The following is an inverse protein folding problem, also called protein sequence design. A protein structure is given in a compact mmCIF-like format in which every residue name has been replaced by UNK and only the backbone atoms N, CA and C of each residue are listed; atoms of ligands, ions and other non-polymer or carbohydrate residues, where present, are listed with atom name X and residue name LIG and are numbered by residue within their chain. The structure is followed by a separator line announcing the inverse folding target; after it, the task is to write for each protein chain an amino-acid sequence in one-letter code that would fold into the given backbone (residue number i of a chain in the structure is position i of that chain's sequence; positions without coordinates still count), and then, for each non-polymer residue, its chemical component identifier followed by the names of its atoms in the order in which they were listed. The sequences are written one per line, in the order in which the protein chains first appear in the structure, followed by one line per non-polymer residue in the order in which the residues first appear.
data_IF_695873888505
#
_entry.id   IF_695873888505
#
_cell.length_a   1.000
_cell.length_b   1.000
_cell.length_c   1.000
_cell.angle_alpha   90.00
_cell.angle_beta   90.00
_cell.angle_gamma   90.00
#
_symmetry.space_group_name_H-M   'P 1'
#
loop_
_entity.id
_entity.type
_entity.pdbx_description
1 polymer ?
#
# COMPACT_ATOMS: atom_id res chain seq x y z
N UNK A 1 -0.72 0.50 -6.79
CA UNK A 1 1.16 -0.63 -6.70
C UNK A 1 1.08 -1.56 -5.38
N UNK A 2 1.39 -1.08 -4.24
CA UNK A 2 1.06 -1.74 -2.98
C UNK A 2 -0.09 -2.93 -3.12
N UNK A 3 -1.52 -2.47 -3.50
CA UNK A 3 -2.34 -3.12 -2.96
C UNK A 3 -2.82 -4.01 -3.63
N UNK A 4 -2.23 -4.20 -5.17
CA UNK A 4 -2.19 -5.03 -6.05
C UNK A 4 -0.62 -6.31 -5.51
N UNK A 5 0.06 -5.84 -5.41
CA UNK A 5 1.67 -6.72 -4.64
C UNK A 5 0.62 -7.61 -3.52
N UNK A 6 0.25 -7.30 -3.08
CA UNK A 6 -0.79 -8.14 -1.68
C UNK A 6 -1.40 -8.94 -2.29
N UNK A 7 -1.92 -8.84 -3.49
CA UNK A 7 -2.95 -10.15 -3.84
C UNK A 7 -2.38 -11.04 -4.24
N UNK A 8 -1.02 -10.63 -5.33
CA UNK A 8 -0.36 -11.43 -6.06
C UNK A 8 0.67 -12.03 -5.23
N UNK A 9 1.80 -11.41 -4.96
CA UNK A 9 3.22 -11.89 -4.09
C UNK A 9 2.23 -13.45 -3.03
N UNK A 10 1.62 -13.84 -2.59
CA UNK A 10 1.27 -14.84 -1.54
C UNK A 10 1.19 -15.68 -2.34
N UNK A 11 1.14 -15.92 -4.37
CA UNK A 11 1.18 -16.91 -5.07
C UNK A 11 2.47 -17.04 -5.53
N UNK A 12 3.36 -16.69 -5.27
CA UNK A 12 4.76 -16.40 -5.76
C UNK A 12 5.79 -17.60 -4.98
N UNK A 13 6.50 -18.17 -5.50
CA UNK A 13 7.58 -19.01 -4.22
C UNK A 13 8.56 -18.07 -3.42
N UNK A 14 8.85 -18.68 -2.36
CA UNK A 14 9.48 -18.08 -1.08
C UNK A 14 10.91 -17.33 -1.41
N UNK A 15 11.33 -17.98 -2.86
CA UNK A 15 12.73 -17.35 -2.82
C UNK A 15 12.85 -16.40 -4.08
N UNK A 16 11.22 -15.87 -4.80
CA UNK A 16 11.20 -15.23 -5.23
C UNK A 16 11.35 -13.43 -5.07
N UNK A 17 12.38 -12.52 -5.61
CA UNK A 17 12.48 -11.12 -4.98
C UNK A 17 11.18 -10.47 -5.76
N UNK A 18 10.34 -9.53 -5.16
CA UNK A 18 9.69 -8.64 -5.34
C UNK A 18 9.75 -6.78 -4.95
N UNK A 19 10.19 -6.40 -6.13
CA UNK A 19 10.53 -4.16 -6.12
C UNK A 19 8.68 -4.05 -6.20
N UNK A 20 8.82 -2.98 -5.31
CA UNK A 20 7.26 -2.26 -5.35
C UNK A 20 7.74 -1.37 -5.54
N UNK A 21 8.01 0.09 -6.34
CA UNK A 21 8.24 1.38 -6.18
C UNK A 21 7.49 2.26 -5.25
N UNK A 22 7.59 2.57 -4.38
CA UNK A 22 6.91 3.56 -3.58
C UNK A 22 7.13 4.99 -4.31
N UNK A 23 6.50 5.50 -4.87
CA UNK A 23 6.78 6.92 -6.14
C UNK A 23 6.90 8.31 -4.99
N UNK A 24 5.85 7.95 -3.74
CA UNK A 24 6.17 9.46 -3.30
C UNK A 24 5.49 9.21 -1.57
N UNK A 25 5.01 10.27 -0.92
CA UNK A 25 4.85 9.96 0.15
C UNK A 25 3.10 10.44 0.36
N UNK A 26 2.83 10.05 1.34
CA UNK A 26 0.94 9.98 1.79
C UNK A 26 0.51 11.45 1.92
N UNK A 27 1.10 12.78 2.94
CA UNK A 27 0.79 13.51 3.67
C UNK A 27 -0.23 13.68 3.42
N UNK A 28 -0.13 14.09 1.93
CA UNK A 28 -1.27 14.94 1.48
C UNK A 28 -2.77 14.04 1.68
N UNK A 29 -2.90 12.81 1.65
CA UNK A 29 -4.03 11.82 1.39
C UNK A 29 -4.65 11.63 3.15
N UNK A 30 -3.85 11.90 3.80
CA UNK A 30 -3.57 11.57 5.59
C UNK A 30 -5.04 12.38 6.10
N UNK A 31 -5.30 13.21 5.99
CA UNK A 31 -7.25 13.54 6.38
C UNK A 31 -8.57 13.32 5.30
N UNK A 32 -7.76 12.96 3.81
CA UNK A 32 -8.77 11.75 3.12
C UNK A 32 -8.80 10.41 3.84
N UNK A 33 -8.27 9.87 3.95
CA UNK A 33 -7.91 8.18 4.59
C UNK A 33 -8.53 8.87 5.92
N UNK A 34 -7.89 9.92 6.72
CA UNK A 34 -9.06 9.91 8.00
C UNK A 34 -10.51 9.81 8.23
N UNK A 35 -11.25 10.43 7.42
CA UNK A 35 -12.02 10.77 6.89
C UNK A 35 -12.95 9.22 6.59
N UNK A 36 -12.20 8.39 5.70
CA UNK A 36 -12.77 7.30 5.33
C UNK A 36 -12.82 5.94 6.26
N UNK A 37 -11.47 6.65 7.20
CA UNK A 37 -11.60 5.49 8.54
C UNK A 37 -12.42 5.99 9.95
N UNK A 38 -13.42 7.18 9.89
CA UNK A 38 -13.83 7.72 10.88
C UNK A 38 -12.91 7.86 11.96
N UNK A 39 -11.56 8.52 11.59
CA UNK A 39 -10.66 9.20 12.50
C UNK A 39 -10.53 10.50 12.44
N UNK A 40 -10.77 11.04 13.43
CA UNK A 40 -9.83 12.26 13.73
C UNK A 40 -8.35 12.23 13.59
N UNK A 41 -7.91 13.58 13.29
CA UNK A 41 -6.71 13.55 13.02
C UNK A 41 -6.37 15.06 13.23
#
# INVERSE_FOLDING_TARGET
AIAHAVKIVPAMDKDQIVIVNLSGRGDKDVHTVANMLGMEI
#
